data_IF_212848331214
#
_entry.id   IF_212848331214
#
_cell.length_a   1.000
_cell.length_b   1.000
_cell.length_c   1.000
_cell.angle_alpha   90.00
_cell.angle_beta   90.00
_cell.angle_gamma   90.00
#
_symmetry.space_group_name_H-M   'P 1'
#
loop_
_entity.id
_entity.type
_entity.pdbx_description
1 polymer ?
#
# COMPACT_ATOMS: atom_id res chain seq x y z
N UNK A 1 -1.44 20.41 -15.85
CA UNK A 1 -2.14 18.98 -15.55
C UNK A 1 -3.35 19.20 -14.64
N UNK A 2 -4.16 18.31 -15.25
CA UNK A 2 -5.67 18.09 -15.23
C UNK A 2 -5.73 18.75 -13.51
N UNK A 3 -6.69 19.69 -13.09
CA UNK A 3 -7.34 20.06 -12.12
C UNK A 3 -7.57 19.49 -11.04
N UNK A 4 -7.34 19.15 -9.84
CA UNK A 4 -8.05 18.08 -8.78
C UNK A 4 -9.25 17.21 -8.69
N UNK A 5 -10.46 17.75 -9.38
CA UNK A 5 -11.77 17.78 -10.02
C UNK A 5 -11.55 16.70 -11.34
N UNK A 6 -10.72 17.09 -12.33
CA UNK A 6 -10.68 16.36 -13.65
C UNK A 6 -9.85 15.14 -12.87
N UNK A 7 -8.74 15.16 -11.96
CA UNK A 7 -7.76 14.37 -11.65
C UNK A 7 -9.02 13.01 -10.77
N UNK A 8 -9.68 13.72 -10.16
CA UNK A 8 -10.71 12.84 -9.38
C UNK A 8 -11.77 12.21 -10.26
N UNK A 9 -12.24 13.00 -11.21
CA UNK A 9 -13.56 12.39 -12.11
C UNK A 9 -12.44 11.05 -13.22
N UNK A 10 -11.12 11.22 -13.25
CA UNK A 10 -10.84 10.13 -13.92
C UNK A 10 -9.97 9.26 -13.06
N UNK A 11 -9.73 9.35 -11.67
CA UNK A 11 -9.65 8.23 -10.67
C UNK A 11 -10.54 7.10 -11.09
N UNK A 12 -11.93 8.02 -10.41
CA UNK A 12 -13.35 7.04 -10.37
C UNK A 12 -13.79 6.51 -12.12
N UNK A 13 -13.58 7.18 -12.58
CA UNK A 13 -13.23 6.43 -14.18
C UNK A 13 -12.73 5.08 -14.67
N UNK A 14 -11.80 5.01 -14.01
CA UNK A 14 -10.66 4.12 -14.05
C UNK A 14 -11.03 3.31 -13.28
N UNK A 15 -11.46 3.10 -12.09
CA UNK A 15 -11.90 2.31 -11.43
C UNK A 15 -10.32 1.17 -10.34
N UNK A 16 -9.30 1.16 -10.37
CA UNK A 16 -8.47 1.29 -10.09
C UNK A 16 -8.16 1.31 -8.53
N UNK A 17 -7.72 0.53 -7.55
CA UNK A 17 -7.58 0.74 -6.41
C UNK A 17 -7.14 2.52 -6.05
N UNK A 18 -5.94 2.57 -6.87
CA UNK A 18 -5.61 3.88 -6.90
C UNK A 18 -5.08 4.60 -8.30
N UNK A 19 -4.88 5.60 -8.60
CA UNK A 19 -4.28 6.35 -9.96
C UNK A 19 -3.33 7.20 -9.63
N UNK A 20 -2.61 7.41 -9.85
CA UNK A 20 -1.46 8.02 -9.48
C UNK A 20 -0.92 9.27 -10.64
N UNK A 21 -0.98 10.49 -10.37
CA UNK A 21 -1.07 11.60 -11.43
C UNK A 21 0.83 12.24 -11.35
N UNK A 22 1.39 11.90 -11.91
CA UNK A 22 2.97 12.19 -12.06
C UNK A 22 2.81 13.79 -12.77
N UNK A 23 3.32 14.75 -11.56
CA UNK A 23 2.91 16.25 -11.99
C UNK A 23 4.76 16.62 -12.69
N UNK A 24 5.81 16.34 -11.73
CA UNK A 24 6.94 16.34 -12.47
C UNK A 24 7.82 14.71 -12.49
N UNK A 25 8.42 14.61 -13.39
CA UNK A 25 8.96 12.70 -13.31
C UNK A 25 10.39 13.02 -13.04
N UNK A 26 11.03 14.25 -13.24
CA UNK A 26 12.45 14.75 -12.90
C UNK A 26 12.64 14.54 -11.18
N UNK A 27 11.77 15.21 -10.89
CA UNK A 27 11.75 15.59 -9.40
C UNK A 27 11.17 14.46 -8.36
N UNK A 28 10.00 13.43 -9.25
CA UNK A 28 8.96 12.92 -8.78
C UNK A 28 7.87 12.77 -8.25
N UNK A 29 7.52 14.67 -8.44
CA UNK A 29 6.54 14.81 -7.99
C UNK A 29 5.47 14.64 -7.88
N UNK A 30 4.19 13.72 -7.64
CA UNK A 30 3.29 12.59 -7.22
C UNK A 30 2.05 12.89 -6.62
N UNK A 31 1.38 12.29 -7.39
CA UNK A 31 -0.16 12.81 -6.85
C UNK A 31 -1.37 11.44 -6.62
N UNK A 32 -2.01 11.18 -5.42
CA UNK A 32 -2.69 9.58 -5.52
C UNK A 32 -4.27 9.77 -5.17
N UNK A 33 -4.80 9.36 -6.13
CA UNK A 33 -6.48 8.76 -6.19
C UNK A 33 -6.97 7.64 -6.33
N UNK A 34 -7.97 7.46 -4.98
CA UNK A 34 -8.61 6.74 -5.01
C UNK A 34 -10.03 7.01 -6.02
N UNK A 35 -11.05 6.20 -6.56
CA UNK A 35 -12.03 6.46 -7.04
C UNK A 35 -13.03 7.67 -6.01
N UNK A 36 -13.03 7.89 -4.98
CA UNK A 36 -13.60 8.65 -4.43
C UNK A 36 -12.59 9.81 -3.83
N UNK A 37 -11.26 9.70 -3.52
CA UNK A 37 -10.88 11.00 -2.59
C UNK A 37 -9.37 10.45 -3.25
N UNK A 38 -8.74 11.88 -2.85
CA UNK A 38 -7.16 12.27 -2.81
C UNK A 38 -6.57 11.50 -1.68
N UNK A 39 -5.52 11.37 -1.78
CA UNK A 39 -4.60 10.05 -0.58
C UNK A 39 -3.42 11.10 -0.72
N UNK A 40 -2.92 11.32 1.01
CA UNK A 40 -1.79 11.50 0.85
C UNK A 40 -0.54 10.86 0.86
N UNK A 41 -0.90 9.47 1.13
CA UNK A 41 0.13 8.60 0.53
C UNK A 41 -0.31 7.20 0.63
N UNK A 42 0.56 6.68 -0.24
CA UNK A 42 -0.36 5.28 -0.65
C UNK A 42 1.18 4.06 -0.55
N UNK A 43 1.32 3.17 -0.19
CA UNK A 43 2.65 1.98 -0.55
C UNK A 43 2.60 1.82 -1.84
N UNK A 44 1.80 0.95 -2.38
CA UNK A 44 1.74 0.28 -3.37
C UNK A 44 1.93 1.09 -4.85
N UNK A 45 0.88 2.15 -4.76
CA UNK A 45 0.90 3.22 -5.64
C UNK A 45 2.46 4.07 -5.96
N UNK A 46 3.23 4.20 -4.50
CA UNK A 46 4.85 4.93 -4.22
C UNK A 46 5.57 3.40 -4.87
N UNK A 47 5.53 2.08 -4.73
CA UNK A 47 6.05 1.49 -5.31
C UNK A 47 6.14 1.00 -6.73
N UNK A 48 5.44 1.33 -7.36
CA UNK A 48 4.93 1.34 -8.59
C UNK A 48 5.75 2.10 -9.12
N UNK A 49 5.34 3.46 -8.86
CA UNK A 49 5.90 5.03 -9.99
C UNK A 49 7.44 5.35 -9.37
N UNK A 50 7.94 4.52 -8.17
CA UNK A 50 9.46 4.55 -7.94
C UNK A 50 10.11 3.44 -8.73
N UNK A 51 9.08 2.30 -9.06
CA UNK A 51 10.14 1.30 -10.38
C UNK A 51 9.87 1.81 -11.92
N UNK A 52 8.68 2.56 -12.01
CA UNK A 52 8.61 3.08 -13.53
C UNK A 52 9.61 4.20 -13.99
N UNK A 53 9.64 5.18 -12.63
CA UNK A 53 10.40 6.14 -12.94
C UNK A 53 11.46 6.08 -13.04
N UNK A 54 12.14 5.13 -11.81
CA UNK A 54 13.66 4.67 -11.74
C UNK A 54 14.46 5.99 -10.89
N UNK A 55 14.03 6.37 -10.28
CA UNK A 55 14.22 8.15 -9.62
C UNK A 55 14.17 7.38 -8.02
N UNK A 56 15.53 8.24 -7.14
CA UNK A 56 15.75 7.81 -5.80
C UNK A 56 14.91 8.32 -5.09
N UNK A 57 14.00 8.74 -5.50
CA UNK A 57 12.86 10.21 -4.43
C UNK A 57 11.70 9.89 -4.80
N UNK A 58 10.31 9.76 -4.17
CA UNK A 58 9.45 11.06 -4.78
C UNK A 58 8.10 11.59 -3.56
N UNK A 59 8.01 12.74 -3.84
CA UNK A 59 7.63 13.84 -3.43
C UNK A 59 5.80 13.81 -3.31
N UNK A 60 5.04 13.72 -2.33
CA UNK A 60 4.04 12.81 -1.90
C UNK A 60 3.07 14.14 -1.03
N UNK A 61 1.99 14.41 -1.15
CA UNK A 61 1.49 15.36 0.03
C UNK A 61 2.15 15.11 1.84
N UNK A 62 2.00 13.81 1.90
CA UNK A 62 2.66 13.41 3.15
C UNK A 62 4.01 13.73 3.27
N UNK A 63 4.99 13.76 2.89
CA UNK A 63 6.44 13.91 2.62
C UNK A 63 7.24 13.10 1.42
N UNK A 64 8.61 13.23 1.77
CA UNK A 64 9.42 12.58 0.62
C UNK A 64 9.61 11.13 0.92
N UNK A 65 9.18 10.33 0.30
CA UNK A 65 9.63 8.75 0.27
C UNK A 65 10.77 8.15 -0.66
N UNK A 66 11.65 7.66 0.44
CA UNK A 66 12.59 7.59 -0.68
C UNK A 66 12.32 5.98 -1.05
N UNK A 67 13.20 6.09 -2.30
CA UNK A 67 13.04 4.87 -3.58
C UNK A 67 14.24 3.84 -3.67
N UNK A 68 14.39 2.83 -3.65
CA UNK A 68 15.54 1.62 -4.00
C UNK A 68 14.98 0.87 -4.94
N UNK A 69 15.77 0.42 -5.71
CA UNK A 69 15.70 -0.50 -6.61
C UNK A 69 16.61 -1.57 -6.62
N UNK A 70 16.34 -2.78 -6.35
CA UNK A 70 17.23 -3.68 -5.83
C UNK A 70 16.54 -4.85 -6.50
N UNK A 71 17.39 -5.52 -7.66
CA UNK A 71 17.42 -6.53 -8.89
C UNK A 71 15.81 -6.44 -9.10
N UNK A 72 15.30 -7.69 -8.76
CA UNK A 72 13.65 -7.48 -9.05
C UNK A 72 12.65 -6.79 -8.09
N UNK A 73 12.71 -6.33 -6.91
CA UNK A 73 11.98 -5.46 -5.67
C UNK A 73 12.56 -4.25 -6.15
N UNK A 74 11.37 -3.10 -6.22
CA UNK A 74 10.88 -2.18 -5.86
C UNK A 74 10.84 -1.99 -4.22
N UNK A 75 11.59 -1.05 -3.72
CA UNK A 75 11.53 -0.43 -2.30
C UNK A 75 10.69 0.85 -2.55
N UNK A 76 9.85 1.14 -1.21
CA UNK A 76 9.98 2.55 -0.51
C UNK A 76 10.24 2.63 0.56
N UNK A 77 10.71 3.60 1.25
CA UNK A 77 10.82 4.04 2.92
C UNK A 77 10.28 5.57 3.21
N UNK A 78 8.93 5.19 4.01
CA UNK A 78 8.31 5.91 4.25
C UNK A 78 7.72 5.55 6.00
N UNK A 79 6.76 6.75 6.20
CA UNK A 79 6.53 7.11 7.69
C UNK A 79 4.99 6.26 8.07
N UNK A 80 5.08 5.26 9.34
CA UNK A 80 3.72 4.72 9.65
C UNK A 80 2.60 5.93 9.88
N UNK A 81 3.31 7.40 10.14
CA UNK A 81 2.04 8.21 10.46
C UNK A 81 1.41 9.04 8.95
N UNK A 82 1.98 8.48 7.60
CA UNK A 82 1.93 9.09 6.94
C UNK A 82 0.56 8.14 6.38
N UNK A 83 0.63 6.95 6.38
CA UNK A 83 -0.52 6.33 6.14
C UNK A 83 -2.24 6.55 6.88
N UNK A 84 -3.06 6.56 5.86
CA UNK A 84 -4.09 6.86 6.66
C UNK A 84 -4.82 5.72 7.41
N UNK A 85 -5.80 6.14 8.79
CA UNK A 85 -5.81 5.49 10.00
C UNK A 85 -6.54 3.96 9.31
N UNK A 86 -6.06 2.85 9.58
CA UNK A 86 -6.98 1.34 9.35
C UNK A 86 -6.63 0.77 11.04
N UNK A 87 -8.02 -0.53 10.82
CA UNK A 87 -7.88 -1.08 11.89
C UNK A 87 -6.96 -2.32 11.27
N UNK A 88 -6.01 -2.88 12.04
CA UNK A 88 -5.28 -4.04 12.15
C UNK A 88 -5.81 -5.00 13.12
N UNK A 89 -6.61 -5.83 12.68
CA UNK A 89 -7.20 -6.83 13.78
C UNK A 89 -6.32 -8.11 13.41
N UNK A 90 -5.62 -9.00 14.52
CA UNK A 90 -5.02 -10.49 14.52
C UNK A 90 -6.17 -11.00 14.87
N UNK A 91 -5.84 -12.18 13.86
CA UNK A 91 -6.20 -13.49 13.81
C UNK A 91 -6.13 -14.76 14.63
N UNK A 92 -6.55 -15.76 14.65
CA UNK A 92 -5.80 -17.03 15.51
C UNK A 92 -4.83 -17.55 14.24
N UNK A 93 -5.53 -17.76 13.01
CA UNK A 93 -5.18 -18.54 11.85
C UNK A 93 -4.66 -17.74 10.74
N UNK A 94 -4.13 -18.19 9.45
CA UNK A 94 -4.33 -17.95 8.39
C UNK A 94 -5.39 -18.20 7.81
N UNK A 95 -5.85 -19.42 8.03
CA UNK A 95 -6.84 -20.16 7.48
C UNK A 95 -8.25 -19.03 8.29
N UNK A 96 -8.17 -19.12 9.21
CA UNK A 96 -9.35 -17.98 9.71
C UNK A 96 -9.84 -16.84 8.73
N UNK A 97 -8.29 -16.22 8.34
CA UNK A 97 -8.31 -15.36 7.84
C UNK A 97 -8.86 -15.42 6.05
N UNK A 98 -8.59 -16.06 5.68
CA UNK A 98 -8.96 -16.77 4.28
C UNK A 98 -10.58 -16.81 4.17
N UNK A 99 -11.27 -17.89 5.64
CA UNK A 99 -12.57 -18.02 5.73
C UNK A 99 -13.50 -16.15 5.78
N UNK A 100 -12.93 -15.17 6.10
CA UNK A 100 -13.52 -14.31 6.51
C UNK A 100 -14.58 -13.95 5.23
N UNK A 101 -16.16 -13.67 5.84
CA UNK A 101 -16.58 -12.52 4.79
C UNK A 101 -16.11 -11.27 5.05
N UNK A 102 -16.42 -10.55 3.68
CA UNK A 102 -16.11 -9.12 3.77
C UNK A 102 -16.97 -8.20 4.80
N UNK A 103 -16.52 -7.67 5.74
CA UNK A 103 -17.47 -6.95 6.49
C UNK A 103 -18.15 -6.31 6.21
N UNK A 104 -18.73 -5.49 7.22
CA UNK A 104 -20.25 -4.43 6.62
C UNK A 104 -18.73 -2.78 6.27
N UNK A 105 -19.39 -2.15 5.80
CA UNK A 105 -18.65 -1.11 4.86
C UNK A 105 -18.60 -0.13 6.34
N UNK A 106 -17.48 1.16 6.23
CA UNK A 106 -17.46 1.78 7.24
C UNK A 106 -16.04 2.18 8.03
N UNK A 107 -15.63 0.75 7.85
CA UNK A 107 -14.28 0.42 8.46
C UNK A 107 -13.46 0.17 8.02
N UNK A 108 -11.92 0.78 7.62
CA UNK A 108 -10.75 -0.15 7.07
C UNK A 108 -10.28 -0.99 7.78
N UNK A 109 -10.72 -2.03 7.71
CA UNK A 109 -10.51 -3.45 8.52
C UNK A 109 -9.11 -4.07 7.84
N UNK A 110 -7.81 -4.41 8.25
CA UNK A 110 -6.65 -5.00 8.26
C UNK A 110 -6.55 -6.34 8.75
N UNK A 111 -6.96 -7.01 8.29
CA UNK A 111 -6.89 -8.71 8.61
C UNK A 111 -5.94 -9.28 8.55
N UNK A 112 -5.34 -10.20 9.18
CA UNK A 112 -3.98 -10.91 9.64
C UNK A 112 -3.94 -11.70 10.59
N UNK A 113 -3.47 -12.67 10.51
CA UNK A 113 -2.31 -13.59 10.95
C UNK A 113 -1.22 -14.30 11.12
N UNK A 114 -0.24 -14.72 11.80
CA UNK A 114 0.96 -15.10 11.63
C UNK A 114 0.71 -16.62 10.71
N UNK A 115 1.06 -17.09 9.91
CA UNK A 115 1.96 -18.05 9.48
C UNK A 115 2.73 -18.54 10.02
N UNK A 116 3.48 -18.16 10.52
CA UNK A 116 5.11 -18.33 10.64
C UNK A 116 5.50 -17.34 11.88
N UNK A 117 5.73 -17.26 13.14
CA UNK A 117 5.76 -15.85 13.98
C UNK A 117 7.36 -15.58 14.41
N UNK A 118 8.00 -17.00 13.95
CA UNK A 118 9.59 -16.89 13.87
C UNK A 118 10.43 -16.53 13.20
N UNK A 119 9.71 -17.12 11.80
CA UNK A 119 10.45 -16.01 10.36
C UNK A 119 9.58 -14.75 9.78
N UNK A 120 8.66 -13.89 10.56
CA UNK A 120 7.80 -13.02 10.28
C UNK A 120 7.19 -13.74 9.33
N UNK A 121 6.56 -14.68 8.94
CA UNK A 121 5.41 -14.69 7.98
C UNK A 121 3.72 -13.99 8.24
N UNK A 122 3.27 -13.12 7.26
CA UNK A 122 1.90 -13.04 7.54
C UNK A 122 0.82 -13.27 6.42
N UNK A 123 -0.26 -13.83 6.35
CA UNK A 123 -1.38 -14.07 5.96
C UNK A 123 -2.24 -12.69 6.22
N UNK A 124 -2.66 -11.86 4.97
CA UNK A 124 -3.09 -10.85 5.02
C UNK A 124 -4.32 -10.50 4.17
N UNK A 125 -5.34 -9.84 4.70
CA UNK A 125 -6.46 -9.36 3.70
C UNK A 125 -6.97 -7.82 4.12
N UNK A 126 -7.09 -7.12 2.91
CA UNK A 126 -7.13 -5.84 3.55
C UNK A 126 -8.83 -5.38 2.42
N UNK A 127 -9.80 -4.94 3.49
CA UNK A 127 -11.22 -4.37 3.53
C UNK A 127 -11.21 -2.87 3.76
N UNK A 128 -11.11 -2.24 2.58
CA UNK A 128 -11.59 -0.99 2.46
C UNK A 128 -12.61 -0.36 3.13
N UNK A 129 -14.05 -0.83 3.31
CA UNK A 129 -15.01 -0.48 3.87
C UNK A 129 -15.77 0.95 2.91
N UNK A 130 -15.53 1.08 1.87
CA UNK A 130 -15.74 2.14 1.05
C UNK A 130 -16.87 1.78 0.17
N UNK A 131 -17.73 2.55 -0.35
CA UNK A 131 -18.59 2.48 -1.23
C UNK A 131 -18.17 2.78 -2.75
N UNK A 132 -17.06 2.17 -3.03
CA UNK A 132 -16.68 2.78 -4.28
C UNK A 132 -16.40 1.73 -5.12
N UNK A 133 -16.92 0.58 -4.61
CA UNK A 133 -16.64 -0.92 -5.83
C UNK A 133 -15.46 -1.91 -5.10
N UNK A 134 -14.43 -1.45 -4.69
CA UNK A 134 -13.17 -1.99 -3.80
C UNK A 134 -13.79 -2.63 -2.66
N UNK A 135 -14.23 -4.20 -2.81
CA UNK A 135 -14.73 -4.52 -1.20
C UNK A 135 -13.72 -4.91 -0.42
N UNK A 136 -12.36 -5.78 -1.16
CA UNK A 136 -11.09 -5.79 -0.70
C UNK A 136 -10.20 -5.30 -1.86
N UNK A 137 -8.56 -5.09 -1.26
CA UNK A 137 -7.79 -4.87 -1.56
C UNK A 137 -6.63 -5.83 -1.87
N UNK A 138 -6.31 -6.18 -2.91
CA UNK A 138 -5.37 -6.95 -3.27
C UNK A 138 -3.65 -6.33 -2.25
N UNK A 139 -3.76 -5.46 -2.31
CA UNK A 139 -2.26 -5.07 -1.74
C UNK A 139 -2.05 -4.24 -0.84
N UNK A 140 -1.73 -3.87 0.28
CA UNK A 140 -2.30 -2.71 1.02
C UNK A 140 -0.67 -2.46 1.51
N UNK A 141 0.04 -1.72 1.14
CA UNK A 141 1.35 -1.40 1.28
C UNK A 141 1.21 -0.32 2.83
N UNK A 142 0.10 0.81 2.76
CA UNK A 142 0.10 1.31 3.85
C UNK A 142 -0.47 0.61 5.05
N UNK A 143 -1.12 -0.52 5.05
CA UNK A 143 -1.39 -1.12 6.61
C UNK A 143 -0.34 -1.84 6.31
N UNK A 144 0.22 -2.89 5.78
CA UNK A 144 1.86 -3.38 5.67
C UNK A 144 2.72 -2.35 6.66
N UNK A 145 2.93 -1.51 6.23
CA UNK A 145 3.80 -0.49 7.04
C UNK A 145 3.14 -0.38 8.55
N UNK A 146 1.58 0.45 8.54
CA UNK A 146 1.00 0.39 10.10
C UNK A 146 1.45 -0.95 11.05
N UNK A 147 1.35 -2.18 10.06
CA UNK A 147 1.65 -3.76 10.60
C UNK A 147 3.30 -3.75 11.70
N UNK A 148 4.17 -3.34 10.66
CA UNK A 148 5.08 -3.31 10.34
C UNK A 148 6.10 -2.51 11.77
N UNK A 149 5.57 -1.43 12.13
CA UNK A 149 5.57 0.04 12.67
C UNK A 149 5.10 -0.71 14.52
N UNK A 150 3.91 -1.53 14.47
CA UNK A 150 3.24 -1.79 15.72
C UNK A 150 3.89 -2.94 15.83
N UNK A 151 4.53 -3.65 15.22
CA UNK A 151 5.53 -5.16 15.51
C UNK A 151 6.27 -5.09 15.69
N UNK A 152 7.60 -3.87 15.21
CA UNK A 152 8.69 -3.33 14.89
C UNK A 152 9.80 -4.36 14.77
N UNK A 153 9.30 -5.42 14.06
CA UNK A 153 9.66 -6.07 13.10
C UNK A 153 9.64 -6.81 11.64
N UNK A 154 10.61 -7.10 10.52
CA UNK A 154 10.39 -7.39 9.38
C UNK A 154 9.50 -8.14 9.34
N UNK A 155 8.44 -8.57 8.17
CA UNK A 155 7.47 -9.11 8.15
C UNK A 155 7.42 -9.64 6.23
N UNK A 156 7.36 -10.63 5.60
CA UNK A 156 6.95 -11.28 4.96
C UNK A 156 5.33 -11.57 4.88
N UNK A 157 4.76 -10.90 3.97
CA UNK A 157 3.25 -10.74 3.98
C UNK A 157 2.65 -11.18 2.74
N UNK A 158 2.07 -12.29 2.65
CA UNK A 158 0.91 -12.64 1.79
C UNK A 158 -0.57 -12.15 1.85
N UNK A 159 -0.55 -11.07 1.27
CA UNK A 159 -2.31 -10.52 1.36
C UNK A 159 -2.55 -10.78 -0.29
N UNK A 160 -3.98 -11.04 -0.35
CA UNK A 160 -5.59 -11.12 -1.16
C UNK A 160 -5.04 -12.49 -1.78
N UNK A 161 -5.07 -12.67 -3.21
CA UNK A 161 -4.88 -13.59 -3.76
C UNK A 161 -3.44 -14.24 -4.16
N UNK A 162 -2.64 -13.65 -3.55
CA UNK A 162 -1.48 -13.80 -3.51
C UNK A 162 0.24 -12.45 -3.53
N UNK A 163 -0.27 -11.47 -3.14
CA UNK A 163 0.58 -10.24 -3.34
C UNK A 163 1.72 -10.33 -2.34
N UNK A 164 2.62 -10.54 -2.50
CA UNK A 164 3.69 -10.51 -1.54
C UNK A 164 4.38 -9.21 -1.34
N UNK A 165 4.42 -8.80 -0.14
CA UNK A 165 4.53 -7.53 0.69
C UNK A 165 5.62 -7.61 1.60
N UNK A 166 6.87 -6.86 1.37
CA UNK A 166 8.23 -7.15 2.15
C UNK A 166 8.25 -5.85 3.23
N UNK A 167 8.48 -6.06 4.17
CA UNK A 167 8.77 -4.73 5.00
C UNK A 167 9.05 -4.99 6.11
N UNK A 168 10.46 -3.87 6.29
CA UNK A 168 11.34 -3.68 8.09
C UNK A 168 11.39 -2.39 8.77
N UNK A 169 11.54 -2.44 9.75
CA UNK A 169 11.42 -1.27 10.24
C UNK A 169 13.06 -0.38 10.41
N UNK A 170 13.26 0.89 10.31
CA UNK A 170 14.15 1.37 9.72
C UNK A 170 14.51 2.36 10.72
N UNK A 171 15.79 2.89 10.96
CA UNK A 171 16.37 4.00 11.86
C UNK A 171 14.98 5.25 12.05
N UNK A 172 14.80 5.79 13.26
CA UNK A 172 14.27 6.77 13.39
C UNK A 172 13.00 7.22 12.77
N UNK A 173 12.14 6.21 12.74
CA UNK A 173 10.47 5.75 12.69
C UNK A 173 10.03 5.58 11.30
N UNK A 174 11.10 5.16 10.48
CA UNK A 174 10.93 4.87 8.96
C UNK A 174 10.90 3.53 9.21
N UNK A 175 9.84 2.98 7.81
CA UNK A 175 9.74 1.49 7.15
C UNK A 175 9.86 1.80 6.46
N UNK A 176 10.71 0.48 5.59
CA UNK A 176 11.10 -0.13 4.58
C UNK A 176 9.67 -0.56 3.62
N UNK A 177 8.89 -0.68 2.91
CA UNK A 177 8.03 -1.58 2.19
C UNK A 177 8.39 -1.88 0.42
N UNK A 178 8.72 -3.10 0.32
CA UNK A 178 8.78 -3.59 -1.17
C UNK A 178 8.33 -4.51 -1.74
N UNK A 179 8.27 -4.42 -2.93
CA UNK A 179 7.46 -5.78 -3.97
C UNK A 179 7.94 -5.89 -5.43
N UNK A 180 7.94 -6.85 -5.87
CA UNK A 180 7.86 -6.84 -7.28
C UNK A 180 6.64 -6.26 -8.32
N UNK A 181 7.29 -5.03 -9.16
CA UNK A 181 6.36 -4.68 -10.24
C UNK A 181 6.21 -5.20 -11.45
N UNK A 182 5.04 -5.29 -12.20
CA UNK A 182 5.23 -6.08 -13.59
C UNK A 182 4.34 -5.32 -14.21
N UNK A 183 5.17 -4.81 -15.38
CA UNK A 183 3.86 -3.62 -16.44
C UNK A 183 2.70 -4.95 -16.74
N UNK A 184 1.39 -4.50 -17.02
CA UNK A 184 0.55 -5.28 -17.44
C UNK A 184 0.49 -4.44 -19.15
N UNK A 185 0.36 -5.02 -19.94
CA UNK A 185 -0.14 -4.55 -21.26
C UNK A 185 -1.57 -4.77 -21.36
N UNK A 186 -1.62 -3.65 -22.15
CA UNK A 186 -3.29 -3.47 -22.11
C UNK A 186 -3.38 -4.01 -23.87
#
# INVERSE_FOLDING_TARGET
MPDPEERQAFAAKLGFSETVFVDDPERGVVDIYTPTLRLPFAGHPCVGVGWLLDIPELVTPAGMVGVRLDGEFSWIEARAEWAPGRTLRQYGSAGEVDALAVPEPGEWVYAWAWEDESAGRVRARGFPGRDDGIVEDEATGAAALLLTDRLGRALNIVQGAGSQILTAPQPGGWVEVGGRVRLLRA
#
